data_IF_055319426754
#
_entry.id   IF_055319426754
#
_cell.length_a   1.000
_cell.length_b   1.000
_cell.length_c   1.000
_cell.angle_alpha   90.00
_cell.angle_beta   90.00
_cell.angle_gamma   90.00
#
_symmetry.space_group_name_H-M   'P 1'
#
loop_
_entity.id
_entity.type
_entity.pdbx_description
1 polymer ?
#
# COMPACT_ATOMS: atom_id res chain seq x y z
N UNK A 1 -9.31 -8.07 7.12
CA UNK A 1 -9.81 -8.00 6.13
C UNK A 1 -9.16 -7.75 4.73
N UNK A 2 -9.88 -7.98 3.52
CA UNK A 2 -8.77 -7.96 2.26
C UNK A 2 -9.08 -6.39 1.81
N UNK A 3 -8.35 -5.52 1.45
CA UNK A 3 -7.90 -4.18 0.68
C UNK A 3 -7.33 -4.10 -0.01
N UNK A 4 -8.48 -3.46 -1.26
CA UNK A 4 -6.94 -2.71 -2.34
C UNK A 4 -7.26 -1.78 -2.39
N UNK A 5 -5.80 -1.02 -2.52
CA UNK A 5 -5.72 0.48 -2.76
C UNK A 5 -5.07 1.07 -4.04
N UNK A 6 -5.67 1.54 -5.14
CA UNK A 6 -5.42 1.90 -6.34
C UNK A 6 -4.20 3.43 -6.41
N UNK A 7 -3.02 3.27 -5.62
CA UNK A 7 -2.04 4.35 -5.97
C UNK A 7 -1.44 4.18 -4.65
N UNK A 8 -0.15 4.45 -5.06
CA UNK A 8 1.04 4.26 -3.78
C UNK A 8 1.85 5.63 -3.54
N UNK A 9 1.01 6.62 -4.00
CA UNK A 9 1.48 7.74 -3.37
C UNK A 9 1.42 8.36 -1.56
N UNK A 10 1.51 8.94 -1.51
CA UNK A 10 1.76 9.73 0.41
C UNK A 10 0.47 9.18 1.15
N UNK A 11 -1.07 9.01 0.03
CA UNK A 11 -1.87 9.13 0.89
C UNK A 11 -2.41 7.74 0.72
N UNK A 12 -2.09 6.67 0.28
CA UNK A 12 -2.29 5.58 -0.62
C UNK A 12 -1.27 5.00 0.50
N UNK A 13 0.23 4.96 0.65
CA UNK A 13 0.96 4.39 1.40
C UNK A 13 0.21 4.62 2.62
N UNK A 14 0.01 5.72 3.45
CA UNK A 14 -0.39 6.00 4.91
C UNK A 14 -1.36 5.07 5.28
N UNK A 15 -2.70 4.99 4.19
CA UNK A 15 -3.40 4.21 4.72
C UNK A 15 -3.61 2.55 4.55
N UNK A 16 -2.30 1.97 3.58
CA UNK A 16 -2.17 0.94 3.77
C UNK A 16 -1.27 0.05 4.97
N UNK A 17 -0.05 1.20 5.39
CA UNK A 17 0.16 1.29 6.72
C UNK A 17 -0.38 0.77 7.68
N UNK A 18 -1.42 1.54 7.61
CA UNK A 18 -2.30 1.82 8.83
C UNK A 18 -3.11 0.39 9.24
N UNK A 19 -3.95 0.12 7.69
CA UNK A 19 -4.26 -1.49 7.65
C UNK A 19 -3.98 -2.38 7.72
N UNK A 20 -2.28 -2.78 6.99
CA UNK A 20 -1.42 -3.93 7.25
C UNK A 20 -1.25 -3.36 8.97
N UNK A 21 -1.31 -3.02 9.57
CA UNK A 21 -1.15 -3.06 11.47
C UNK A 21 -1.76 -3.41 11.98
N UNK A 22 -3.05 -3.19 11.53
CA UNK A 22 -4.71 -3.74 12.38
C UNK A 22 -4.37 -5.22 11.81
N UNK A 23 -3.64 -5.80 11.09
CA UNK A 23 -4.05 -7.14 10.60
C UNK A 23 -4.55 -7.75 9.24
N UNK A 24 -4.89 -6.59 8.34
CA UNK A 24 -5.99 -6.03 7.34
C UNK A 24 -4.38 -7.30 6.14
N UNK A 25 -5.52 -7.77 5.13
CA UNK A 25 -4.36 -8.05 3.65
C UNK A 25 -4.91 -7.11 2.86
N UNK A 26 -3.43 -6.17 2.29
CA UNK A 26 -3.99 -4.97 1.50
C UNK A 26 -3.17 -5.57 0.59
N UNK A 27 -3.33 -5.08 -0.46
CA UNK A 27 -2.91 -5.06 -1.86
C UNK A 27 -2.49 -3.41 -2.64
N UNK A 28 -1.68 -3.24 -2.84
CA UNK A 28 -1.63 -1.48 -3.21
C UNK A 28 -1.16 -1.69 -4.78
N UNK A 29 -1.80 -1.04 -5.65
CA UNK A 29 -1.68 -1.00 -7.28
C UNK A 29 -1.30 0.55 -7.60
N UNK A 30 -0.27 0.74 -7.94
CA UNK A 30 0.06 1.72 -8.87
C UNK A 30 0.68 1.90 -10.42
N UNK A 31 0.30 2.59 -11.29
CA UNK A 31 1.18 2.51 -12.73
C UNK A 31 2.23 3.07 -12.43
N UNK A 32 3.21 3.64 -11.29
CA UNK A 32 4.17 3.84 -11.38
C UNK A 32 5.16 2.61 -10.30
N UNK A 33 5.73 1.90 -11.85
CA UNK A 33 7.09 0.79 -10.27
C UNK A 33 7.71 1.67 -9.52
N UNK A 34 8.19 2.66 -9.37
CA UNK A 34 9.39 3.13 -8.89
C UNK A 34 8.38 3.35 -7.44
N UNK A 35 7.03 3.46 -7.25
CA UNK A 35 6.11 4.16 -6.13
C UNK A 35 5.52 2.36 -5.47
N UNK A 36 5.29 1.55 -6.38
CA UNK A 36 5.18 0.20 -5.99
C UNK A 36 6.72 -0.60 -5.28
N UNK A 37 7.29 -0.45 -5.24
CA UNK A 37 8.52 -0.95 -5.25
C UNK A 37 9.45 -0.47 -4.20
N UNK A 38 8.75 1.41 -3.60
CA UNK A 38 9.17 1.98 -2.35
C UNK A 38 8.18 1.09 -1.49
N UNK A 39 6.77 0.94 -1.84
CA UNK A 39 5.93 0.57 -0.76
C UNK A 39 6.56 -0.74 0.20
N UNK A 40 6.51 -1.85 -1.13
CA UNK A 40 7.27 -3.15 -1.19
C UNK A 40 8.52 -3.63 -0.16
N UNK A 41 9.51 -2.32 0.43
CA UNK A 41 10.51 -2.12 0.68
C UNK A 41 10.49 -1.96 1.82
N UNK A 42 9.14 -1.46 2.11
CA UNK A 42 8.89 -0.62 3.76
C UNK A 42 7.58 -1.13 4.54
N UNK A 43 7.09 -1.82 3.79
CA UNK A 43 6.32 -2.68 4.51
C UNK A 43 5.75 -3.96 4.49
#
# INVERSE_FOLDING_TARGET
>A
MRVIICGAGQVGYGIAEKLATENNDVTVIDRSPHLVNAIRDTL
#
